data_IF_069575931348
#
_entry.id   IF_069575931348
#
_cell.length_a   1.000
_cell.length_b   1.000
_cell.length_c   1.000
_cell.angle_alpha   90.00
_cell.angle_beta   90.00
_cell.angle_gamma   90.00
#
_symmetry.space_group_name_H-M   'P 1'
#
loop_
_entity.id
_entity.type
_entity.pdbx_description
1 polymer ?
#
# COMPACT_ATOMS: atom_id res chain seq x y z
N UNK A 1 24.25 -48.73 -30.51
CA UNK A 1 23.91 -47.81 -29.91
C UNK A 1 24.58 -47.60 -28.63
N UNK A 2 24.96 -46.26 -27.96
CA UNK A 2 24.54 -45.92 -26.98
C UNK A 2 24.56 -44.17 -27.42
N UNK A 3 23.33 -43.47 -27.59
CA UNK A 3 22.55 -42.38 -27.88
C UNK A 3 23.72 -41.27 -26.84
N UNK A 4 24.72 -40.29 -28.27
CA UNK A 4 24.85 -38.94 -27.30
C UNK A 4 23.87 -37.92 -27.13
N UNK A 5 24.22 -37.62 -25.86
CA UNK A 5 23.25 -36.38 -25.47
C UNK A 5 24.24 -35.64 -25.18
N UNK A 6 24.40 -34.37 -26.04
CA UNK A 6 25.16 -33.40 -25.49
C UNK A 6 24.11 -32.54 -24.68
N UNK A 7 24.98 -32.74 -23.74
CA UNK A 7 24.24 -31.25 -22.39
C UNK A 7 24.96 -30.09 -23.06
N UNK A 8 23.96 -29.73 -23.37
CA UNK A 8 24.40 -28.04 -23.35
C UNK A 8 24.61 -27.37 -21.78
N UNK A 9 25.59 -27.11 -21.17
CA UNK A 9 25.17 -26.22 -19.96
C UNK A 9 25.21 -25.07 -20.50
N UNK A 10 24.20 -24.32 -20.42
CA UNK A 10 23.63 -23.25 -20.08
C UNK A 10 24.19 -22.74 -18.73
N UNK A 11 25.50 -21.86 -18.41
CA UNK A 11 26.06 -21.18 -17.35
C UNK A 11 25.27 -20.18 -16.91
N UNK A 12 23.96 -20.49 -16.08
CA UNK A 12 23.25 -19.42 -16.01
C UNK A 12 24.37 -18.87 -14.67
N UNK A 13 24.66 -17.77 -14.80
CA UNK A 13 25.42 -16.57 -14.20
C UNK A 13 24.24 -16.77 -12.98
N UNK A 14 24.48 -16.71 -11.51
CA UNK A 14 23.75 -16.35 -10.58
C UNK A 14 22.64 -15.58 -10.67
N UNK A 15 21.61 -15.83 -11.36
CA UNK A 15 20.59 -14.65 -10.76
C UNK A 15 20.35 -14.84 -9.49
N UNK A 16 20.54 -14.28 -8.69
CA UNK A 16 20.29 -13.57 -6.72
C UNK A 16 18.03 -13.95 -6.80
N UNK A 17 18.13 -15.22 -6.68
CA UNK A 17 16.45 -15.22 -6.69
C UNK A 17 15.95 -14.40 -5.72
N UNK A 18 15.56 -12.65 -6.27
CA UNK A 18 14.41 -12.17 -4.96
C UNK A 18 13.64 -12.93 -4.19
N UNK A 19 14.43 -13.23 -2.89
CA UNK A 19 13.19 -13.86 -2.00
C UNK A 19 13.04 -13.27 -0.64
N UNK A 20 11.90 -12.84 -0.41
CA UNK A 20 11.40 -12.08 0.86
C UNK A 20 11.42 -13.42 1.63
N UNK A 21 11.91 -12.92 2.83
CA UNK A 21 12.06 -14.45 3.80
C UNK A 21 10.87 -14.05 4.73
N UNK A 22 9.89 -14.78 4.61
CA UNK A 22 8.47 -15.11 4.97
C UNK A 22 8.66 -16.14 5.98
N UNK A 23 9.41 -16.66 6.74
CA UNK A 23 9.36 -17.58 7.95
C UNK A 23 9.39 -17.19 9.02
N UNK A 24 8.85 -16.57 9.26
CA UNK A 24 8.75 -15.38 10.88
C UNK A 24 7.00 -15.94 11.26
N UNK A 25 6.76 -16.40 12.74
CA UNK A 25 5.96 -16.79 12.90
C UNK A 25 4.75 -15.63 12.87
N UNK A 26 5.50 -14.31 13.38
CA UNK A 26 4.42 -12.90 12.85
C UNK A 26 4.39 -12.09 11.77
N UNK A 27 4.61 -13.28 10.38
CA UNK A 27 4.37 -12.67 9.71
C UNK A 27 2.80 -12.46 9.05
N UNK A 28 2.54 -11.02 7.88
CA UNK A 28 1.39 -10.96 7.65
C UNK A 28 1.40 -11.79 6.56
N UNK A 29 0.06 -12.92 6.31
CA UNK A 29 -0.82 -13.48 5.88
C UNK A 29 -1.85 -12.94 5.04
N UNK A 30 -1.12 -13.07 3.46
CA UNK A 30 -1.63 -12.47 2.19
C UNK A 30 -2.22 -10.91 2.37
N UNK A 31 -3.18 -9.94 3.26
CA UNK A 31 -3.55 -8.55 3.50
C UNK A 31 -4.14 -9.00 4.85
N UNK A 32 -3.19 -7.89 5.61
CA UNK A 32 -4.12 -7.30 7.23
C UNK A 32 -4.69 -5.86 6.71
N UNK A 33 -5.61 -5.96 7.45
CA UNK A 33 -6.49 -4.32 7.06
C UNK A 33 -6.83 -4.07 8.27
N UNK A 34 -6.50 -2.83 8.82
CA UNK A 34 -6.62 -2.17 10.07
C UNK A 34 -7.33 -0.76 10.26
N UNK A 35 -8.40 -0.57 10.75
CA UNK A 35 -8.90 0.68 11.06
C UNK A 35 -8.52 1.95 12.22
N UNK A 36 -7.53 2.88 12.16
CA UNK A 36 -7.41 3.50 13.11
C UNK A 36 -7.01 4.88 13.18
N UNK A 37 -7.25 5.32 14.50
CA UNK A 37 -7.08 6.67 14.85
C UNK A 37 -5.91 7.04 15.07
N UNK A 38 -5.33 8.24 14.30
CA UNK A 38 -3.67 8.53 14.87
C UNK A 38 -4.49 9.98 15.32
N UNK A 39 -3.78 9.88 16.35
CA UNK A 39 -3.52 11.39 16.90
C UNK A 39 -2.93 12.68 15.82
N UNK A 40 -3.95 13.85 15.20
CA UNK A 40 -3.24 14.66 14.61
C UNK A 40 -2.96 14.38 12.96
N UNK A 41 -3.85 13.14 12.97
CA UNK A 41 -3.97 12.79 11.38
C UNK A 41 -5.77 13.03 11.43
N UNK A 42 -5.99 11.97 12.46
CA UNK A 42 -7.35 11.35 12.09
C UNK A 42 -7.60 9.69 11.84
N UNK A 43 -8.90 9.22 11.02
CA UNK A 43 -9.41 8.29 10.88
C UNK A 43 -8.60 7.66 9.52
N UNK A 44 -7.79 6.51 9.57
CA UNK A 44 -7.46 6.12 8.46
C UNK A 44 -7.38 4.48 8.68
N UNK A 45 -7.48 4.14 7.21
CA UNK A 45 -7.43 2.60 6.85
C UNK A 45 -5.80 2.29 6.28
N UNK A 46 -5.21 1.33 7.34
CA UNK A 46 -3.86 0.71 6.60
C UNK A 46 -3.85 -0.96 6.42
N UNK A 47 -3.40 -1.05 5.45
CA UNK A 47 -3.39 -2.19 4.12
C UNK A 47 -2.05 -2.58 4.39
N UNK A 48 -1.89 -3.45 4.98
CA UNK A 48 -0.26 -4.16 5.13
C UNK A 48 -0.48 -5.35 3.90
N UNK A 49 0.53 -5.32 3.06
CA UNK A 49 0.45 -6.35 1.95
C UNK A 49 2.01 -7.86 2.09
N UNK A 50 1.52 -8.98 2.42
CA UNK A 50 2.70 -9.55 2.58
C UNK A 50 3.64 -9.92 1.59
N UNK A 51 4.94 -9.82 1.04
CA UNK A 51 6.02 -10.25 0.28
C UNK A 51 5.59 -11.71 -0.49
N UNK A 52 4.87 -12.82 0.25
CA UNK A 52 4.71 -14.28 -0.20
C UNK A 52 4.15 -13.79 -1.66
N UNK A 53 5.00 -14.46 -2.45
CA UNK A 53 4.59 -14.79 -3.84
C UNK A 53 3.49 -15.00 -4.51
N UNK A 54 2.93 -15.85 -3.41
CA UNK A 54 1.24 -17.01 -4.02
C UNK A 54 0.43 -15.79 -3.82
N UNK A 55 0.38 -14.95 -2.59
CA UNK A 55 -0.25 -13.79 -2.93
C UNK A 55 -0.58 -12.66 -3.72
N UNK A 56 0.62 -12.60 -4.65
CA UNK A 56 0.58 -11.22 -5.70
C UNK A 56 -0.64 -11.20 -6.65
N UNK A 57 -1.21 -12.48 -7.44
CA UNK A 57 -2.18 -12.24 -7.93
C UNK A 57 -3.28 -11.36 -7.27
N UNK A 58 -3.54 -11.82 -5.44
CA UNK A 58 -4.75 -11.12 -5.19
C UNK A 58 -4.68 -9.97 -4.99
N UNK A 59 -3.98 -9.37 -5.42
CA UNK A 59 -3.23 -7.68 -4.94
C UNK A 59 -3.99 -7.20 -5.61
N UNK A 60 -3.93 -7.35 -6.91
CA UNK A 60 -4.76 -6.92 -8.35
C UNK A 60 -6.13 -6.01 -7.73
N UNK A 61 -6.63 -7.34 -6.77
CA UNK A 61 -8.15 -6.28 -6.37
C UNK A 61 -8.12 -5.00 -5.44
N UNK A 62 -6.79 -4.52 -5.13
CA UNK A 62 -6.46 -4.11 -3.75
C UNK A 62 -5.93 -2.55 -4.12
N UNK A 63 -4.92 -2.73 -4.87
CA UNK A 63 -3.98 -1.92 -5.36
C UNK A 63 -4.55 -0.97 -7.04
N UNK A 64 -4.24 0.18 -7.10
CA UNK A 64 -4.88 0.87 -8.19
C UNK A 64 -5.47 2.37 -7.89
N UNK A 65 -6.10 2.65 -6.31
CA UNK A 65 -6.01 3.65 -5.94
C UNK A 65 -5.12 4.76 -5.51
N UNK A 66 -5.20 5.77 -5.96
CA UNK A 66 -4.13 7.10 -6.22
C UNK A 66 -4.66 8.15 -5.15
N UNK A 67 -5.65 8.01 -4.29
CA UNK A 67 -6.06 8.53 -3.18
C UNK A 67 -5.53 8.32 -2.09
N UNK A 68 -4.30 7.57 -1.74
CA UNK A 68 -4.00 7.20 -0.51
C UNK A 68 -2.46 7.16 -0.83
N UNK A 69 -1.72 6.95 0.36
CA UNK A 69 -0.14 6.91 0.41
C UNK A 69 0.48 5.59 0.05
N UNK A 70 1.08 5.15 -0.84
CA UNK A 70 2.26 3.85 -0.77
C UNK A 70 3.44 3.72 0.06
N UNK A 71 3.70 3.52 1.06
CA UNK A 71 4.46 3.12 1.77
C UNK A 71 5.42 1.59 1.04
N UNK A 72 6.96 1.72 0.71
CA UNK A 72 7.60 0.65 0.57
C UNK A 72 8.38 0.72 1.30
N UNK A 73 8.26 -0.38 2.16
CA UNK A 73 9.30 -1.05 3.17
C UNK A 73 10.55 -1.55 2.71
N UNK A 74 12.04 -1.62 3.50
CA UNK A 74 13.10 -2.43 3.07
C UNK A 74 13.59 -2.81 4.33
N UNK A 75 14.30 -3.70 4.28
CA UNK A 75 15.63 -3.91 5.66
C UNK A 75 16.86 -3.27 5.53
N UNK A 76 17.47 -2.78 6.22
CA UNK A 76 18.55 -2.06 6.40
C UNK A 76 19.44 -3.27 6.60
N UNK A 77 19.02 -4.58 7.24
CA UNK A 77 20.21 -5.54 7.20
C UNK A 77 20.39 -6.59 6.05
N UNK A 78 19.87 -6.28 4.96
CA UNK A 78 19.85 -6.76 4.06
C UNK A 78 21.29 -6.03 3.12
N UNK A 79 21.76 -6.64 2.17
CA UNK A 79 22.94 -6.09 1.28
C UNK A 79 22.36 -5.20 0.33
N UNK A 80 22.94 -4.51 -0.16
CA UNK A 80 22.53 -3.36 -1.14
C UNK A 80 21.90 -3.65 -2.06
N UNK A 81 22.52 -4.74 -2.45
CA UNK A 81 21.67 -5.38 -3.40
C UNK A 81 20.40 -5.97 -4.13
N UNK A 82 20.14 -6.41 -2.65
CA UNK A 82 18.59 -6.75 -2.50
C UNK A 82 17.90 -6.01 -1.97
N UNK A 83 17.89 -5.07 -1.26
CA UNK A 83 17.49 -3.25 -0.67
C UNK A 83 17.25 -3.02 -2.28
N UNK A 84 18.22 -2.73 -3.14
CA UNK A 84 18.30 -1.97 -4.43
C UNK A 84 17.19 -3.29 -5.01
N UNK A 85 16.91 -4.74 -5.81
CA UNK A 85 15.82 -4.85 -5.92
C UNK A 85 14.90 -4.87 -5.25
N UNK A 86 14.81 -5.00 -4.20
CA UNK A 86 13.70 -5.46 -3.54
C UNK A 86 12.83 -3.86 -3.81
N UNK A 87 12.98 -2.65 -3.63
CA UNK A 87 12.54 -1.56 -3.78
C UNK A 87 12.20 -1.18 -5.28
N UNK A 88 12.80 -1.97 -6.15
CA UNK A 88 12.53 -2.01 -7.72
C UNK A 88 11.54 -2.68 -7.92
N UNK A 89 11.65 -3.92 -7.56
CA UNK A 89 10.20 -4.80 -7.38
C UNK A 89 8.80 -4.42 -7.30
N UNK A 90 8.93 -3.75 -6.21
CA UNK A 90 7.74 -3.34 -5.58
C UNK A 90 7.50 -1.91 -6.19
N UNK A 91 8.39 -1.11 -6.40
CA UNK A 91 7.99 -0.14 -7.60
C UNK A 91 7.31 -0.52 -8.89
N UNK A 92 8.20 -1.64 -9.55
CA UNK A 92 7.67 -1.48 -10.49
C UNK A 92 6.22 -2.78 -10.95
N UNK A 93 5.99 -3.36 -9.16
CA UNK A 93 4.67 -3.92 -9.05
C UNK A 93 3.47 -2.68 -8.71
N UNK A 94 3.52 -1.75 -8.68
CA UNK A 94 2.68 -0.89 -8.11
C UNK A 94 2.42 -0.18 -9.44
N UNK A 95 3.45 0.05 -10.24
CA UNK A 95 3.63 0.69 -11.98
C UNK A 95 2.23 -0.10 -12.82
N UNK A 96 2.51 -1.23 -12.47
CA UNK A 96 1.85 -2.40 -13.94
C UNK A 96 0.15 -2.37 -12.74
N UNK A 97 0.16 -1.65 -11.66
CA UNK A 97 -1.04 -1.91 -11.36
C UNK A 97 -2.14 -0.30 -11.16
N UNK A 98 -1.25 0.63 -10.80
CA UNK A 98 -1.77 1.78 -10.67
C UNK A 98 -1.73 2.08 -12.34
N UNK A 99 -3.53 2.39 -12.74
CA UNK A 99 -3.76 2.96 -14.39
C UNK A 99 -3.02 4.26 -14.28
N UNK A 100 -2.38 4.62 -15.38
CA UNK A 100 -2.73 6.45 -15.46
C UNK A 100 -3.51 6.37 -16.25
N UNK A 101 -4.15 7.84 -15.40
CA UNK A 101 -4.92 9.16 -14.85
C UNK A 101 -5.07 10.36 -16.12
N UNK A 102 -6.16 10.41 -16.90
CA UNK A 102 -5.74 11.40 -17.85
C UNK A 102 -6.39 12.78 -16.59
N UNK A 103 -5.71 14.25 -17.05
CA UNK A 103 -5.28 14.73 -18.05
C UNK A 103 -4.02 14.01 -17.91
N UNK A 104 -2.68 13.77 -18.98
CA UNK A 104 -1.18 13.56 -18.65
C UNK A 104 -0.48 15.10 -18.61
N UNK A 105 -0.11 15.34 -17.85
CA UNK A 105 1.05 16.49 -17.72
C UNK A 105 2.22 16.55 -18.17
N UNK A 106 3.70 17.41 -18.24
CA UNK A 106 4.60 17.11 -18.61
C UNK A 106 4.98 15.77 -18.51
N UNK A 107 6.26 15.28 -19.60
CA UNK A 107 6.66 14.19 -19.77
C UNK A 107 5.66 12.80 -19.11
N UNK A 108 4.19 12.96 -20.12
CA UNK A 108 3.07 11.68 -19.69
C UNK A 108 3.02 11.54 -18.21
N UNK A 109 3.38 12.23 -17.16
CA UNK A 109 3.07 12.26 -15.71
C UNK A 109 1.45 12.54 -15.55
N UNK A 110 0.43 11.06 -14.61
CA UNK A 110 -0.90 11.21 -14.39
C UNK A 110 -1.03 12.43 -13.76
N UNK A 111 -2.06 13.63 -14.12
CA UNK A 111 -2.40 13.94 -12.87
C UNK A 111 -2.54 14.07 -11.86
N UNK A 112 -3.07 12.54 -11.67
CA UNK A 112 -3.13 11.92 -9.85
C UNK A 112 -1.98 11.11 -9.76
N UNK A 113 -0.71 11.21 -10.16
CA UNK A 113 0.71 10.48 -9.83
C UNK A 113 0.28 9.90 -8.41
N UNK A 114 0.51 8.32 -7.99
CA UNK A 114 0.35 7.67 -6.93
C UNK A 114 1.46 8.51 -6.15
N UNK A 115 1.36 8.75 -4.47
CA UNK A 115 2.42 9.44 -3.76
C UNK A 115 2.94 8.10 -3.03
N UNK A 116 4.32 7.86 -3.11
CA UNK A 116 5.26 7.01 -2.66
C UNK A 116 6.51 7.34 -2.36
N UNK A 117 6.45 6.94 -0.72
CA UNK A 117 7.26 7.01 -0.05
C UNK A 117 8.64 5.58 0.51
N UNK A 118 9.37 5.81 0.45
CA UNK A 118 10.45 4.90 1.13
C UNK A 118 10.54 4.37 2.47
N UNK A 119 10.60 3.30 2.90
CA UNK A 119 11.15 3.18 4.24
C UNK A 119 11.87 2.23 4.64
N UNK A 120 12.84 3.06 4.89
CA UNK A 120 13.92 2.19 5.84
C UNK A 120 13.76 1.32 7.16
N UNK A 121 13.95 0.23 7.36
CA UNK A 121 13.35 -0.36 8.60
C UNK A 121 14.83 -0.56 8.79
N UNK A 122 14.89 -1.06 10.83
CA UNK A 122 16.61 -2.20 11.29
C UNK A 122 17.27 -1.06 11.40
N UNK A 123 17.31 0.54 11.50
CA UNK A 123 18.26 1.61 11.57
C UNK A 123 19.07 1.30 13.03
N UNK A 124 18.44 0.40 13.91
CA UNK A 124 19.00 0.01 15.38
C UNK A 124 20.13 -1.03 15.40
N UNK A 125 19.71 -2.28 14.10
CA UNK A 125 20.82 -3.60 13.97
C UNK A 125 21.78 -3.59 12.52
N UNK A 126 21.61 -2.41 11.33
CA UNK A 126 22.49 -1.86 11.07
C UNK A 126 23.32 -0.87 11.07
N UNK A 127 24.52 -0.75 10.35
CA UNK A 127 25.45 -0.05 10.75
C UNK A 127 25.16 1.58 10.16
N UNK A 128 24.30 2.16 10.52
CA UNK A 128 23.58 3.50 10.48
C UNK A 128 24.18 4.42 11.51
N UNK A 129 24.52 5.69 10.80
CA UNK A 129 25.04 6.68 11.48
C UNK A 129 24.08 7.70 12.45
N UNK A 130 24.19 7.62 13.17
CA UNK A 130 22.99 8.20 14.10
C UNK A 130 23.41 9.82 14.69
N UNK A 131 22.91 10.72 13.52
CA UNK A 131 23.30 12.40 13.97
C UNK A 131 23.22 12.74 15.28
N UNK A 132 24.38 12.68 16.34
CA UNK A 132 24.10 13.44 17.73
C UNK A 132 23.57 14.35 17.66
N UNK A 133 23.09 15.23 16.82
CA UNK A 133 22.03 16.74 17.17
C UNK A 133 20.98 16.66 17.72
N UNK A 134 20.17 15.49 16.53
CA UNK A 134 18.65 14.92 16.34
C UNK A 134 18.35 13.97 16.90
N UNK A 135 19.52 12.96 16.59
CA UNK A 135 18.94 11.78 17.55
C UNK A 135 18.80 10.81 16.21
N UNK A 136 18.59 11.54 15.18
CA UNK A 136 18.41 10.43 13.56
C UNK A 136 19.00 9.39 13.30
N UNK A 137 18.80 8.49 12.33
CA UNK A 137 19.65 8.18 11.88
C UNK A 137 19.81 8.12 10.16
N UNK A 138 20.77 7.70 9.29
CA UNK A 138 21.00 8.28 8.29
C UNK A 138 21.75 6.99 7.29
N UNK A 139 21.43 6.58 6.41
CA UNK A 139 22.41 5.63 5.26
C UNK A 139 22.25 6.37 4.18
N UNK A 140 23.42 6.56 4.30
CA UNK A 140 23.73 6.75 2.26
C UNK A 140 23.44 5.62 1.42
N UNK A 141 23.41 4.37 1.68
CA UNK A 141 22.75 3.52 0.80
C UNK A 141 21.22 3.86 0.50
N UNK A 142 20.63 4.00 1.63
CA UNK A 142 19.36 3.85 1.30
C UNK A 142 19.08 5.33 0.38
N UNK A 143 19.98 6.29 0.45
CA UNK A 143 19.79 7.89 0.02
C UNK A 143 19.90 7.50 -2.02
N UNK A 144 21.01 6.37 -1.94
CA UNK A 144 21.43 6.19 -2.85
C UNK A 144 20.64 5.18 -4.09
N UNK A 145 19.87 4.17 -3.26
CA UNK A 145 18.77 3.56 -3.55
C UNK A 145 18.02 4.82 -4.26
N UNK A 146 17.03 5.52 -3.33
CA UNK A 146 16.01 6.46 -3.18
C UNK A 146 16.49 7.60 -4.75
N UNK A 147 17.74 7.75 -5.17
CA UNK A 147 18.26 8.55 -6.03
C UNK A 147 17.91 7.65 -7.60
N UNK A 148 18.52 6.48 -7.18
CA UNK A 148 18.35 5.25 -8.25
C UNK A 148 16.78 5.86 -8.79
N UNK A 149 16.02 5.64 -7.44
CA UNK A 149 14.34 4.95 -8.12
C UNK A 149 13.68 6.21 -8.68
N UNK A 150 14.28 7.33 -7.71
CA UNK A 150 13.92 8.45 -8.83
C UNK A 150 13.63 8.85 -9.73
N UNK A 151 15.41 8.70 -10.50
CA UNK A 151 15.52 8.70 -11.89
C UNK A 151 14.63 7.98 -12.64
N UNK A 152 14.59 6.25 -12.02
CA UNK A 152 13.95 5.40 -12.68
C UNK A 152 12.06 5.93 -13.06
N UNK A 153 11.62 6.00 -11.71
CA UNK A 153 10.02 6.22 -11.14
C UNK A 153 9.67 7.51 -11.10
N UNK A 154 10.50 8.85 -10.94
CA UNK A 154 9.96 10.14 -10.85
C UNK A 154 9.19 10.69 -11.89
N UNK A 155 8.80 9.78 -12.59
CA UNK A 155 7.96 10.59 -13.78
C UNK A 155 7.07 9.76 -14.23
N UNK A 156 5.96 8.57 -13.09
CA UNK A 156 5.19 7.99 -12.69
C UNK A 156 4.93 8.08 -11.38
N UNK A 157 5.73 8.15 -10.48
CA UNK A 157 4.98 8.22 -9.48
C UNK A 157 5.65 9.70 -8.49
N UNK A 158 4.70 10.19 -7.72
CA UNK A 158 5.13 11.46 -6.52
C UNK A 158 5.82 10.83 -5.95
N UNK A 159 7.45 10.51 -5.78
CA UNK A 159 8.57 10.37 -4.43
C UNK A 159 8.75 10.86 -3.88
N UNK A 160 8.44 10.81 -2.66
CA UNK A 160 9.02 11.67 -1.37
C UNK A 160 10.44 11.78 -2.03
N UNK A 161 11.18 13.33 -1.16
CA UNK A 161 12.43 13.73 -1.03
C UNK A 161 13.42 12.91 -0.54
N UNK A 162 13.07 12.07 0.86
CA UNK A 162 13.59 11.65 1.65
C UNK A 162 13.34 10.16 1.80
N UNK A 163 14.54 9.68 2.43
CA UNK A 163 14.09 7.96 2.91
C UNK A 163 13.67 7.96 4.83
N UNK A 164 12.61 7.64 5.09
CA UNK A 164 12.95 7.28 6.34
C UNK A 164 13.23 5.85 7.11
N UNK A 165 14.57 6.71 7.88
CA UNK A 165 15.35 5.12 8.41
C UNK A 165 15.11 5.59 9.57
N UNK A 166 14.22 4.05 9.50
CA UNK A 166 13.46 3.58 10.96
C UNK A 166 13.76 2.62 11.94
N UNK A 167 14.13 3.21 13.03
CA UNK A 167 14.14 2.19 14.30
C UNK A 167 12.57 1.78 14.47
N UNK A 168 11.77 0.56 14.15
CA UNK A 168 10.34 0.34 14.58
C UNK A 168 10.21 0.08 16.61
N UNK A 169 11.33 -0.41 16.69
CA UNK A 169 10.97 -0.40 18.56
C UNK A 169 11.07 0.50 19.28
N UNK A 170 11.36 2.09 18.52
CA UNK A 170 11.14 3.08 19.09
C UNK A 170 9.59 4.00 18.72
N UNK A 171 8.63 3.78 18.78
CA UNK A 171 7.09 4.61 18.43
C UNK A 171 7.73 6.33 18.38
N UNK A 172 8.57 6.73 19.59
CA UNK A 172 8.58 8.20 19.85
C UNK A 172 9.82 8.74 18.98
N UNK A 173 10.50 7.69 17.66
CA UNK A 173 11.88 8.25 17.20
C UNK A 173 11.32 9.57 16.13
N UNK A 174 12.31 10.36 16.61
CA UNK A 174 12.12 11.64 15.08
C UNK A 174 12.04 11.18 13.98
N UNK A 175 12.28 10.01 13.52
CA UNK A 175 12.09 9.93 12.00
C UNK A 175 10.82 9.15 12.22
N UNK A 176 9.66 8.32 13.28
CA UNK A 176 8.70 7.70 13.29
C UNK A 176 7.64 9.25 13.13
N UNK A 177 8.25 10.65 14.36
CA UNK A 177 7.47 11.82 14.02
C UNK A 177 7.38 12.07 12.53
N UNK A 178 8.59 12.05 12.31
CA UNK A 178 9.27 12.71 10.31
C UNK A 178 8.00 11.91 9.28
N UNK A 179 7.55 10.51 9.60
CA UNK A 179 6.76 10.05 8.94
C UNK A 179 5.53 9.97 9.49
N UNK A 180 5.03 10.47 10.15
CA UNK A 180 3.58 10.71 11.14
C UNK A 180 3.75 12.18 10.32
N UNK A 181 4.08 12.87 10.37
CA UNK A 181 4.04 14.43 9.41
C UNK A 181 4.01 14.54 8.07
N UNK A 182 4.42 13.75 7.75
CA UNK A 182 4.63 13.17 6.25
C UNK A 182 3.08 13.03 5.92
N UNK A 183 2.77 11.90 6.54
CA UNK A 183 1.33 11.14 6.33
C UNK A 183 0.19 12.50 6.78
N UNK A 184 0.21 12.84 7.66
CA UNK A 184 -0.56 14.39 8.12
C UNK A 184 -0.56 15.59 7.09
N UNK A 185 0.69 15.54 6.97
CA UNK A 185 0.65 17.19 5.64
C UNK A 185 0.12 16.46 4.36
N UNK A 186 0.04 15.36 3.72
CA UNK A 186 -0.50 14.59 2.62
C UNK A 186 -1.89 13.98 2.59
N UNK A 187 -2.63 14.48 3.77
CA UNK A 187 -4.37 13.99 3.97
C UNK A 187 -4.85 14.95 2.94
N UNK A 188 -4.42 16.06 3.12
CA UNK A 188 -5.57 16.69 2.29
C UNK A 188 -5.70 16.76 0.55
N UNK A 189 -3.86 16.75 0.31
CA UNK A 189 -3.74 16.27 -0.96
C UNK A 189 -4.28 14.80 -1.72
N UNK A 190 -4.35 13.56 -0.56
CA UNK A 190 -4.65 12.41 -0.75
C UNK A 190 -6.74 12.39 -1.12
N UNK A 191 -7.02 13.30 -0.45
CA UNK A 191 -8.46 13.61 0.27
C UNK A 191 -9.02 14.84 -1.30
N UNK A 192 -8.19 15.28 -1.81
CA UNK A 192 -8.61 16.39 -2.24
C UNK A 192 -9.48 15.77 -3.87
N UNK A 193 -11.18 16.30 -4.09
CA UNK A 193 -11.41 16.30 -4.84
C UNK A 193 -12.63 14.92 -4.69
N UNK A 194 -12.24 14.38 -3.60
CA UNK A 194 -13.24 13.08 -2.90
C UNK A 194 -14.56 13.45 -2.89
N UNK A 195 -15.52 12.91 -3.27
CA UNK A 195 -17.12 13.26 -3.14
C UNK A 195 -16.96 13.23 -0.93
N UNK A 196 -18.06 14.09 -0.63
CA UNK A 196 -17.76 14.42 0.34
C UNK A 196 -18.72 13.58 1.01
N UNK A 197 -18.57 13.00 2.81
CA UNK A 197 -19.26 12.76 3.60
C UNK A 197 -20.73 13.15 3.61
N UNK A 198 -21.69 11.93 3.63
CA UNK A 198 -23.10 11.91 3.29
C UNK A 198 -23.59 11.62 4.83
N UNK A 199 -24.34 12.00 5.26
CA UNK A 199 -25.13 11.20 6.64
C UNK A 199 -25.46 10.25 5.79
N UNK A 200 -25.92 9.24 4.99
CA UNK A 200 -26.31 8.35 4.08
C UNK A 200 -24.97 7.81 4.22
N UNK A 201 -23.89 7.78 4.05
CA UNK A 201 -22.64 6.85 3.86
C UNK A 201 -22.78 7.04 5.54
N UNK A 202 -22.50 7.96 6.41
CA UNK A 202 -22.60 7.89 8.22
C UNK A 202 -23.01 6.93 8.37
N UNK A 203 -24.23 6.79 7.99
CA UNK A 203 -25.35 6.02 8.50
C UNK A 203 -24.72 4.24 7.89
N UNK A 204 -24.64 4.25 7.04
CA UNK A 204 -24.20 2.63 6.10
C UNK A 204 -22.80 2.36 7.32
N UNK A 205 -21.92 3.38 7.21
CA UNK A 205 -20.77 2.82 8.18
C UNK A 205 -21.26 3.01 9.65
N UNK A 206 -21.92 3.21 10.20
CA UNK A 206 -22.52 2.68 11.52
C UNK A 206 -23.03 1.48 11.90
N UNK A 207 -23.92 1.07 10.65
CA UNK A 207 -24.52 -0.69 11.05
C UNK A 207 -23.54 -1.20 10.07
N UNK A 208 -22.43 -1.04 9.35
CA UNK A 208 -20.95 -1.67 9.57
C UNK A 208 -20.52 -2.10 10.60
N UNK A 209 -19.89 -1.20 11.22
CA UNK A 209 -19.16 -1.53 12.59
C UNK A 209 -20.07 -2.23 13.07
N UNK A 210 -21.31 -1.51 13.62
CA UNK A 210 -22.27 -2.21 14.90
C UNK A 210 -23.07 -3.84 14.93
N UNK A 211 -23.45 -4.00 13.46
CA UNK A 211 -23.97 -5.40 13.07
C UNK A 211 -23.67 -5.83 12.11
N UNK A 212 -23.35 -5.60 10.68
CA UNK A 212 -22.94 -6.56 9.67
C UNK A 212 -21.93 -7.08 9.72
N UNK A 213 -20.73 -6.63 9.53
CA UNK A 213 -19.34 -7.14 10.12
C UNK A 213 -19.63 -8.37 11.08
N UNK A 214 -20.15 -8.05 12.38
CA UNK A 214 -20.32 -9.47 13.42
C UNK A 214 -20.85 -10.16 12.79
N UNK A 215 -22.09 -9.94 12.24
CA UNK A 215 -22.81 -10.98 11.72
C UNK A 215 -22.31 -11.90 10.92
N UNK A 216 -21.27 -11.41 10.06
CA UNK A 216 -20.57 -12.12 9.23
C UNK A 216 -19.08 -12.57 9.26
N UNK A 217 -18.99 -12.89 10.64
CA UNK A 217 -17.82 -13.11 10.70
C UNK A 217 -16.70 -14.01 10.13
N UNK A 218 -17.74 -14.98 10.01
CA UNK A 218 -17.25 -16.23 9.64
C UNK A 218 -16.90 -16.51 7.91
N UNK A 219 -18.02 -15.77 7.14
CA UNK A 219 -17.86 -15.02 5.83
C UNK A 219 -18.01 -13.66 5.55
N UNK A 220 -17.35 -12.78 5.39
CA UNK A 220 -17.26 -11.42 5.30
C UNK A 220 -17.44 -10.89 3.55
N UNK A 221 -18.91 -11.40 3.03
CA UNK A 221 -18.80 -11.19 1.73
C UNK A 221 -20.51 -11.15 1.51
N UNK A 222 -20.58 -10.27 0.71
CA UNK A 222 -21.86 -9.93 0.47
C UNK A 222 -22.64 -9.61 -1.32
N UNK A 223 -23.49 -10.56 -1.29
CA UNK A 223 -23.26 -10.28 -2.89
C UNK A 223 -24.34 -8.80 -3.48
N UNK A 224 -23.82 -7.62 -4.26
CA UNK A 224 -24.63 -6.62 -4.59
C UNK A 224 -26.16 -6.33 -4.53
N UNK A 225 -26.91 -7.42 -4.68
CA UNK A 225 -28.37 -7.51 -4.53
C UNK A 225 -28.57 -7.60 -2.66
N UNK A 226 -28.22 -8.22 -1.94
CA UNK A 226 -28.36 -8.70 -0.60
C UNK A 226 -28.00 -7.13 -0.57
N UNK A 227 -26.67 -6.81 -0.41
CA UNK A 227 -26.29 -5.36 0.13
C UNK A 227 -26.93 -4.25 -0.60
N UNK A 228 -27.82 -4.39 -1.45
CA UNK A 228 -29.06 -2.81 -1.50
C UNK A 228 -30.07 -3.45 -0.47
N UNK A 229 -30.48 -4.51 -0.33
CA UNK A 229 -32.05 -5.30 0.37
C UNK A 229 -31.57 -4.46 2.12
N UNK A 230 -30.18 -4.63 2.22
CA UNK A 230 -29.45 -4.45 3.80
C UNK A 230 -29.95 -2.95 3.90
N UNK A 231 -29.49 -2.15 2.72
CA UNK A 231 -29.37 -0.99 2.90
C UNK A 231 -31.12 -0.14 2.83
N UNK A 232 -31.63 -0.87 1.92
CA UNK A 232 -33.18 -0.11 1.71
C UNK A 232 -33.86 -0.59 3.21
N UNK A 233 -33.70 -1.38 3.85
CA UNK A 233 -34.31 -1.99 4.95
C UNK A 233 -34.02 -1.53 6.37
N UNK A 234 -32.37 -0.72 6.65
CA UNK A 234 -31.59 -0.91 7.70
C UNK A 234 -31.96 0.66 8.06
N UNK A 235 -31.29 1.34 6.45
CA UNK A 235 -30.85 2.64 6.29
C UNK A 235 -31.62 3.56 5.72
N UNK A 236 -31.60 3.55 4.54
CA UNK A 236 -32.85 4.08 3.43
C UNK A 236 -33.03 3.67 2.02
N UNK A 237 -34.73 3.27 2.38
CA UNK A 237 -35.82 2.73 1.88
C UNK A 237 -35.97 3.35 0.10
N UNK A 238 -35.17 4.56 0.56
CA UNK A 238 -35.70 5.43 -1.01
C UNK A 238 -34.38 5.71 -2.16
N UNK A 239 -33.38 4.94 -1.42
CA UNK A 239 -32.18 5.05 -2.16
C UNK A 239 -32.01 4.93 -3.49
N UNK A 240 -32.18 5.25 -4.39
CA UNK A 240 -31.81 4.98 -6.11
C UNK A 240 -30.54 4.39 -5.97
N UNK A 241 -30.35 3.52 -7.50
CA UNK A 241 -29.51 2.85 -8.09
C UNK A 241 -27.97 4.06 -7.91
N UNK A 242 -28.12 5.62 -8.56
CA UNK A 242 -27.07 6.10 -8.38
C UNK A 242 -25.98 6.70 -7.04
N UNK A 243 -27.31 6.51 -5.57
CA UNK A 243 -27.12 6.51 -4.70
C UNK A 243 -25.90 5.47 -4.56
N UNK A 244 -26.90 4.19 -4.21
CA UNK A 244 -25.59 2.80 -4.24
C UNK A 244 -24.39 2.80 -4.58
N UNK A 245 -24.39 3.57 -5.81
CA UNK A 245 -22.85 3.24 -6.88
C UNK A 245 -22.04 4.36 -6.03
N UNK A 246 -22.60 5.92 -6.08
CA UNK A 246 -21.88 6.63 -5.15
C UNK A 246 -21.16 6.08 -3.81
N UNK A 247 -21.95 5.56 -3.12
CA UNK A 247 -22.22 5.03 -1.78
C UNK A 247 -20.91 3.85 -1.78
N UNK A 248 -20.96 2.99 -2.76
CA UNK A 248 -20.12 1.75 -2.41
C UNK A 248 -19.04 2.54 -2.92
N UNK A 249 -18.64 3.55 -4.02
CA UNK A 249 -17.59 3.90 -4.19
C UNK A 249 -16.73 4.89 -2.96
N UNK A 250 -17.52 5.26 -2.02
CA UNK A 250 -17.16 5.94 -0.92
C UNK A 250 -16.24 4.73 0.24
N UNK A 251 -17.38 3.66 -0.15
CA UNK A 251 -16.94 2.57 1.02
C UNK A 251 -15.49 1.92 0.89
N UNK A 252 -15.27 1.74 -0.79
CA UNK A 252 -14.27 1.15 -0.90
C UNK A 252 -12.98 2.22 -0.80
N UNK A 253 -13.22 3.80 -1.23
CA UNK A 253 -11.91 4.60 -1.28
C UNK A 253 -11.43 4.79 0.32
N UNK A 254 -12.57 4.78 1.25
CA UNK A 254 -12.76 4.65 2.89
C UNK A 254 -11.76 3.31 3.54
N UNK A 255 -11.81 1.97 2.56
CA UNK A 255 -11.54 1.09 3.25
C UNK A 255 -12.07 -0.07 3.98
N UNK A 256 -13.68 0.74 3.91
CA UNK A 256 -14.90 0.48 4.64
C UNK A 256 -15.08 -1.18 3.95
N UNK A 257 -15.12 -1.54 2.41
CA UNK A 257 -15.21 -2.74 1.92
C UNK A 257 -14.44 -2.66 0.69
N UNK A 258 -13.90 -4.13 0.22
CA UNK A 258 -13.43 -4.44 -0.93
C UNK A 258 -14.52 -4.98 -1.79
N UNK A 259 -14.81 -4.64 -3.24
CA UNK A 259 -16.02 -4.63 -4.24
C UNK A 259 -14.75 -5.82 -5.05
N UNK A 260 -15.42 -6.47 -5.21
CA UNK A 260 -14.68 -7.60 -6.32
C UNK A 260 -16.08 -7.69 -7.62
N UNK A 261 -15.40 -7.54 -8.82
CA UNK A 261 -16.25 -7.75 -9.69
C UNK A 261 -15.94 -9.35 -10.25
N UNK A 262 -16.75 -10.11 -10.18
CA UNK A 262 -16.40 -11.68 -10.76
C UNK A 262 -16.84 -11.65 -12.35
N UNK A 263 -16.23 -11.45 -13.17
CA UNK A 263 -16.73 -11.50 -14.34
C UNK A 263 -16.80 -13.44 -14.48
N UNK A 264 -17.49 -13.81 -15.15
CA UNK A 264 -17.88 -15.09 -14.94
C UNK A 264 -17.84 -15.43 -16.87
#
# INVERSE_FOLDING_TARGET
EPTNQSIIELNSSSVSKLLFETNFDTYTLGVDVQQLNISGIGDISVWEFSGHRHYYMLYDNFIGNTNCLHLVFFSLNDPYDIQMQQVQFWLSFLQSRIPVQEPLGYCGKSGKAARVALVATHADSSSCHRVAATGEYVSSEATSILRTMQSKFGRIFELHETVFVLDAHVVGSPAMKALKSYVAHNKDKVTQGLPKSTGFLEAVCTQLASSWRKSRSCFPVIPWKEFIDLVHSEVNPLAGEEHMKELIQQLQIMGEVCIQILEL
#
